data_IF_722184700743
#
_entry.id   IF_722184700743
#
_cell.length_a   1.000
_cell.length_b   1.000
_cell.length_c   1.000
_cell.angle_alpha   90.00
_cell.angle_beta   90.00
_cell.angle_gamma   90.00
#
_symmetry.space_group_name_H-M   'P 1'
#
loop_
_entity.id
_entity.type
_entity.pdbx_description
1 polymer ?
#
# COMPACT_ATOMS: atom_id res chain seq x y z
N UNK A 1 -24.75 -12.86 -1.19
CA UNK A 1 -23.09 -12.91 -1.06
C UNK A 1 -23.14 -14.58 -0.13
N UNK A 2 -22.47 -15.24 -0.45
CA UNK A 2 -22.01 -16.40 0.91
C UNK A 2 -21.73 -15.62 1.89
N UNK A 3 -22.38 -16.69 2.88
CA UNK A 3 -21.89 -15.64 4.41
C UNK A 3 -20.88 -16.69 5.07
N UNK A 4 -19.87 -15.77 4.41
CA UNK A 4 -18.12 -16.40 5.24
C UNK A 4 -18.24 -15.67 6.55
N UNK A 5 -17.63 -16.48 7.38
CA UNK A 5 -17.55 -16.29 9.13
C UNK A 5 -15.54 -16.06 9.13
N UNK A 6 -14.74 -16.78 8.20
CA UNK A 6 -13.53 -16.46 8.38
C UNK A 6 -12.96 -16.51 7.36
N UNK A 7 -11.51 -15.47 7.15
CA UNK A 7 -11.06 -15.24 5.52
C UNK A 7 -10.76 -16.57 4.97
N UNK A 8 -10.33 -17.33 5.82
CA UNK A 8 -9.81 -18.65 4.86
C UNK A 8 -10.76 -19.57 4.38
N UNK A 9 -12.20 -19.12 4.30
CA UNK A 9 -12.91 -19.39 3.49
C UNK A 9 -13.22 -18.72 1.85
N UNK A 10 -13.19 -17.51 2.07
CA UNK A 10 -12.75 -17.34 0.60
C UNK A 10 -12.20 -17.72 -0.21
N UNK A 11 -12.34 -18.25 -1.47
CA UNK A 11 -12.12 -18.54 -2.23
C UNK A 11 -11.16 -18.36 -3.02
N UNK A 12 -9.92 -18.19 -3.73
CA UNK A 12 -9.63 -17.81 -4.51
C UNK A 12 -9.99 -18.32 -5.73
N UNK A 13 -10.29 -17.51 -6.88
CA UNK A 13 -10.20 -18.03 -8.82
C UNK A 13 -9.49 -16.75 -9.38
N UNK A 14 -8.77 -16.93 -10.05
CA UNK A 14 -7.72 -16.52 -11.07
C UNK A 14 -9.12 -15.69 -12.28
N UNK A 15 -9.06 -14.60 -11.89
CA UNK A 15 -9.92 -14.11 -13.02
C UNK A 15 -9.58 -13.90 -14.30
N UNK A 16 -10.84 -14.45 -15.04
CA UNK A 16 -10.73 -14.18 -16.87
C UNK A 16 -10.27 -12.71 -17.16
N UNK A 17 -9.33 -12.26 -17.14
CA UNK A 17 -9.18 -10.47 -17.46
C UNK A 17 -9.84 -10.49 -18.83
N UNK A 18 -9.40 -11.41 -19.90
CA UNK A 18 -10.11 -11.48 -21.24
C UNK A 18 -11.12 -10.66 -20.82
N UNK A 19 -12.39 -11.79 -20.66
CA UNK A 19 -13.69 -11.64 -20.36
C UNK A 19 -13.89 -10.69 -19.57
N UNK A 20 -13.07 -10.05 -18.78
CA UNK A 20 -13.45 -8.85 -17.90
C UNK A 20 -13.36 -7.56 -18.97
N UNK A 21 -12.19 -7.50 -20.01
CA UNK A 21 -11.60 -6.52 -20.62
C UNK A 21 -12.84 -6.99 -22.25
N UNK A 22 -13.56 -7.65 -22.49
CA UNK A 22 -14.35 -7.80 -23.24
C UNK A 22 -15.46 -7.52 -22.93
N UNK A 23 -16.37 -7.29 -21.59
CA UNK A 23 -17.13 -6.93 -21.15
C UNK A 23 -17.04 -5.66 -21.00
N UNK A 24 -16.13 -4.89 -20.56
CA UNK A 24 -15.95 -3.34 -20.40
C UNK A 24 -15.89 -2.87 -22.34
N UNK A 25 -15.21 -3.06 -22.72
CA UNK A 25 -15.53 -3.25 -24.80
C UNK A 25 -16.95 -2.90 -25.02
N UNK A 26 -17.34 -3.61 -24.90
CA UNK A 26 -18.56 -4.32 -25.30
C UNK A 26 -19.87 -3.34 -24.04
N UNK A 27 -19.52 -3.04 -23.12
CA UNK A 27 -20.15 -1.92 -22.25
C UNK A 27 -19.93 -0.86 -22.20
N UNK A 28 -19.00 0.01 -23.59
CA UNK A 28 -19.03 0.89 -24.39
C UNK A 28 -20.25 1.29 -25.39
N UNK A 29 -20.19 0.17 -26.33
CA UNK A 29 -21.41 0.45 -27.28
C UNK A 29 -23.13 0.29 -26.52
N UNK A 30 -22.96 -0.19 -25.55
CA UNK A 30 -24.43 -0.40 -24.43
C UNK A 30 -24.59 0.93 -24.08
N UNK A 31 -23.94 2.00 -23.34
CA UNK A 31 -23.93 2.94 -23.02
C UNK A 31 -24.38 4.00 -24.01
N UNK A 32 -23.50 4.07 -25.42
CA UNK A 32 -23.59 4.90 -26.65
C UNK A 32 -25.07 4.83 -27.16
N UNK A 33 -25.51 3.26 -27.27
CA UNK A 33 -26.59 3.14 -28.08
C UNK A 33 -27.87 3.01 -26.76
N UNK A 34 -27.79 3.16 -25.63
CA UNK A 34 -28.83 3.39 -24.38
C UNK A 34 -30.22 4.38 -24.50
N UNK A 35 -31.25 3.76 -24.55
CA UNK A 35 -32.14 4.83 -25.02
C UNK A 35 -32.90 5.06 -23.53
N UNK A 36 -32.43 4.75 -22.46
CA UNK A 36 -32.84 5.00 -21.54
C UNK A 36 -31.55 4.63 -20.02
N UNK A 37 -32.14 5.68 -18.99
CA UNK A 37 -31.83 5.76 -17.97
C UNK A 37 -31.10 4.29 -16.67
N UNK A 38 -32.23 3.18 -17.50
CA UNK A 38 -32.47 2.53 -16.74
C UNK A 38 -31.52 1.31 -17.01
N UNK A 39 -31.13 1.30 -18.34
CA UNK A 39 -30.16 0.76 -18.93
C UNK A 39 -28.71 0.99 -18.97
N UNK A 40 -28.34 2.39 -19.00
CA UNK A 40 -26.89 3.12 -18.06
C UNK A 40 -26.73 2.47 -17.53
N UNK A 41 -27.79 2.83 -16.21
CA UNK A 41 -27.16 2.16 -14.68
C UNK A 41 -27.37 0.93 -14.86
N UNK A 42 -27.76 0.03 -15.66
CA UNK A 42 -27.42 -1.11 -15.58
C UNK A 42 -26.27 -2.04 -15.91
N UNK A 43 -26.07 -1.43 -17.11
CA UNK A 43 -24.85 -1.83 -17.70
C UNK A 43 -23.20 -1.02 -16.95
N UNK A 44 -23.70 0.26 -16.22
CA UNK A 44 -22.56 0.84 -15.28
C UNK A 44 -22.38 0.06 -14.29
N UNK A 45 -23.47 -0.56 -13.27
CA UNK A 45 -23.38 -1.42 -12.63
C UNK A 45 -22.99 -2.91 -12.91
N UNK A 46 -23.32 -3.75 -14.02
CA UNK A 46 -22.36 -4.48 -14.30
C UNK A 46 -20.55 -4.55 -14.34
N UNK A 47 -20.47 -2.92 -15.25
CA UNK A 47 -19.06 -3.19 -15.02
C UNK A 47 -18.18 -3.08 -13.72
N UNK A 48 -18.99 -2.01 -12.61
CA UNK A 48 -18.32 -1.71 -11.26
C UNK A 48 -18.73 -2.99 -10.63
N UNK A 49 -19.59 -4.01 -10.98
CA UNK A 49 -19.65 -5.35 -10.17
C UNK A 49 -18.61 -6.47 -10.46
N UNK A 50 -17.86 -6.20 -11.87
CA UNK A 50 -17.05 -6.90 -12.23
C UNK A 50 -15.46 -6.47 -11.80
N UNK A 51 -15.46 -4.77 -12.21
CA UNK A 51 -14.13 -4.63 -11.54
C UNK A 51 -14.02 -4.68 -9.82
N UNK A 52 -14.96 -4.98 -8.95
CA UNK A 52 -15.21 -5.21 -7.53
C UNK A 52 -14.77 -6.39 -7.80
N UNK A 53 -15.19 -7.92 -8.38
CA UNK A 53 -14.76 -8.53 -8.46
C UNK A 53 -13.08 -8.85 -8.78
N UNK A 54 -12.71 -8.28 -9.74
CA UNK A 54 -11.11 -8.21 -9.80
C UNK A 54 -10.36 -7.69 -8.79
N UNK A 55 -11.11 -6.76 -8.07
CA UNK A 55 -10.26 -5.96 -6.90
C UNK A 55 -10.45 -7.27 -5.56
N UNK A 56 -11.43 -7.96 -5.78
CA UNK A 56 -11.43 -9.01 -4.96
C UNK A 56 -10.55 -10.02 -4.89
N UNK A 57 -10.40 -10.76 -5.66
CA UNK A 57 -9.40 -11.55 -5.78
C UNK A 57 -8.22 -11.08 -5.81
N UNK A 58 -7.95 -10.00 -6.00
CA UNK A 58 -6.56 -9.49 -6.27
C UNK A 58 -6.03 -9.04 -4.67
N UNK A 59 -7.01 -8.85 -3.75
CA UNK A 59 -6.95 -8.53 -2.41
C UNK A 59 -6.59 -9.71 -1.76
N UNK A 60 -7.31 -10.95 -2.23
CA UNK A 60 -7.02 -12.33 -1.62
C UNK A 60 -5.63 -12.86 -2.04
N UNK A 61 -5.62 -12.70 -3.58
CA UNK A 61 -4.08 -12.86 -3.18
C UNK A 61 -3.17 -12.80 -2.85
N UNK A 62 -3.48 -11.32 -2.70
CA UNK A 62 -2.16 -10.59 -2.17
C UNK A 62 -2.22 -10.79 -0.41
N UNK A 63 -3.06 -11.00 0.62
CA UNK A 63 -3.09 -11.05 1.49
C UNK A 63 -2.08 -12.49 1.71
N UNK A 64 -2.73 -13.25 0.51
CA UNK A 64 -1.88 -14.59 0.74
C UNK A 64 -0.72 -14.86 0.54
N UNK A 65 -0.18 -14.18 -0.14
CA UNK A 65 1.24 -13.74 -0.78
C UNK A 65 1.94 -13.14 0.40
N UNK A 66 1.19 -12.29 1.29
CA UNK A 66 2.29 -11.18 2.46
C UNK A 66 2.20 -12.27 3.52
N UNK A 67 1.04 -13.32 3.68
CA UNK A 67 1.22 -13.92 4.73
C UNK A 67 2.83 -15.01 4.91
N UNK A 68 2.38 -15.56 3.52
CA UNK A 68 3.80 -16.22 2.57
C UNK A 68 4.61 -16.12 1.66
N UNK A 69 5.42 -15.24 1.82
CA UNK A 69 6.02 -14.36 0.85
C UNK A 69 7.13 -15.55 -0.36
N UNK A 70 7.07 -16.74 0.64
CA UNK A 70 7.66 -17.76 -0.50
C UNK A 70 7.31 -18.93 -1.13
N UNK A 71 5.36 -18.48 -1.02
CA UNK A 71 4.62 -19.26 -1.91
C UNK A 71 4.92 -18.98 -3.21
N UNK A 72 5.58 -20.07 -4.31
CA UNK A 72 4.99 -19.35 -5.24
C UNK A 72 3.67 -19.60 -6.25
N UNK A 73 2.88 -19.71 -6.01
CA UNK A 73 1.44 -19.71 -6.15
C UNK A 73 1.26 -18.48 -5.98
N UNK A 74 0.80 -17.93 -5.12
CA UNK A 74 0.87 -16.73 -5.03
C UNK A 74 1.09 -15.48 -5.22
N UNK A 75 3.02 -15.80 -5.49
CA UNK A 75 3.66 -14.88 -6.33
C UNK A 75 3.25 -14.87 -7.78
N UNK A 76 3.28 -15.79 -8.36
CA UNK A 76 2.52 -15.99 -9.61
C UNK A 76 1.62 -15.18 -10.01
N UNK A 77 0.21 -15.56 -8.87
CA UNK A 77 -0.79 -14.75 -9.31
C UNK A 77 -0.79 -13.48 -9.11
N UNK A 78 0.65 -12.40 -8.00
CA UNK A 78 0.26 -10.64 -8.04
C UNK A 78 0.89 -10.93 -9.38
N UNK A 79 2.03 -11.55 -10.26
CA UNK A 79 2.86 -11.15 -11.05
C UNK A 79 1.67 -10.84 -12.53
N UNK A 80 0.41 -12.22 -12.31
CA UNK A 80 -0.36 -11.87 -13.35
C UNK A 80 -1.14 -10.66 -13.54
N UNK A 81 -1.93 -10.52 -11.96
CA UNK A 81 -2.71 -9.01 -11.42
C UNK A 81 -1.76 -8.15 -12.18
N UNK A 82 -0.07 -7.74 -11.52
CA UNK A 82 1.01 -6.59 -11.60
C UNK A 82 0.47 -6.57 -13.57
N UNK A 83 0.86 -7.52 -14.18
CA UNK A 83 0.49 -7.61 -15.95
C UNK A 83 -0.58 -6.89 -16.43
N UNK A 84 -1.35 -7.43 -15.91
CA UNK A 84 -2.97 -7.70 -16.35
C UNK A 84 -4.24 -6.25 -16.19
N UNK A 85 -3.99 -5.88 -14.71
CA UNK A 85 -4.90 -4.77 -14.20
C UNK A 85 -4.72 -3.61 -14.66
N UNK A 86 -3.44 -2.68 -14.90
CA UNK A 86 -3.08 -2.10 -16.11
C UNK A 86 -3.86 -2.03 -17.42
N UNK A 87 -4.20 -2.86 -17.96
CA UNK A 87 -4.48 -3.26 -19.34
C UNK A 87 -6.06 -3.21 -19.07
N UNK A 88 -6.32 -3.69 -17.95
CA UNK A 88 -7.88 -3.45 -17.72
C UNK A 88 -8.08 -1.70 -17.30
N UNK A 89 -7.29 -1.07 -16.54
CA UNK A 89 -7.50 0.54 -16.53
C UNK A 89 -7.52 1.00 -17.76
N UNK A 90 -6.44 0.24 -19.05
CA UNK A 90 -6.67 1.18 -20.13
C UNK A 90 -8.36 1.15 -20.85
N UNK A 91 -8.49 -0.44 -20.72
CA UNK A 91 -10.02 -0.15 -21.34
C UNK A 91 -11.22 0.77 -20.20
N UNK A 92 -10.99 0.98 -19.15
CA UNK A 92 -11.58 1.14 -18.48
C UNK A 92 -12.28 2.89 -18.87
N UNK A 93 -10.54 3.05 -19.20
CA UNK A 93 -10.57 4.38 -19.88
C UNK A 93 -11.65 4.93 -20.98
N UNK A 94 -11.95 4.50 -21.67
CA UNK A 94 -12.77 4.45 -22.70
C UNK A 94 -13.97 4.30 -22.28
N UNK A 95 -14.39 3.09 -21.09
CA UNK A 95 -15.75 2.87 -20.57
C UNK A 95 -16.50 4.20 -20.13
N UNK A 96 -14.94 4.73 -19.00
CA UNK A 96 -15.40 6.02 -18.13
C UNK A 96 -15.82 7.02 -18.51
N UNK A 97 -15.03 7.42 -20.27
CA UNK A 97 -15.25 8.63 -20.90
C UNK A 97 -16.19 8.72 -21.60
N UNK A 98 -16.82 7.57 -21.48
CA UNK A 98 -18.36 7.44 -22.35
C UNK A 98 -19.54 7.52 -21.70
N UNK A 99 -18.68 6.86 -20.12
CA UNK A 99 -19.89 7.48 -19.00
C UNK A 99 -19.58 8.77 -18.96
N UNK A 100 -19.14 9.25 -18.81
CA UNK A 100 -18.81 10.93 -18.45
C UNK A 100 -19.35 12.40 -19.88
N UNK A 101 -20.26 11.37 -20.99
CA UNK A 101 -20.27 11.64 -21.80
C UNK A 101 -21.78 11.90 -22.70
N UNK A 102 -22.43 10.91 -21.26
CA UNK A 102 -23.92 10.16 -21.40
C UNK A 102 -24.80 11.06 -21.51
N UNK A 103 -26.11 11.32 -22.05
CA UNK A 103 -27.14 12.36 -21.56
C UNK A 103 -27.63 11.93 -20.41
N UNK A 104 -27.33 10.60 -19.81
CA UNK A 104 -27.89 9.87 -18.39
C UNK A 104 -26.97 10.36 -16.81
N UNK A 105 -25.93 11.18 -17.18
CA UNK A 105 -24.77 11.36 -16.69
C UNK A 105 -25.36 11.72 -15.12
N UNK A 106 -26.02 12.63 -15.34
CA UNK A 106 -26.80 13.25 -14.37
C UNK A 106 -27.74 12.31 -13.29
N UNK A 107 -28.75 11.21 -13.95
CA UNK A 107 -29.16 9.94 -13.39
C UNK A 107 -28.37 9.30 -12.50
N UNK A 108 -26.94 9.21 -13.47
CA UNK A 108 -25.75 8.17 -12.16
C UNK A 108 -25.27 9.21 -11.38
N UNK A 109 -25.24 10.74 -11.72
CA UNK A 109 -25.17 11.62 -10.24
C UNK A 109 -25.70 11.24 -9.07
N UNK A 110 -27.63 11.05 -9.68
CA UNK A 110 -28.27 11.33 -8.14
C UNK A 110 -28.00 10.04 -7.35
N UNK A 111 -27.76 8.42 -8.09
CA UNK A 111 -27.54 7.95 -7.58
C UNK A 111 -26.45 7.58 -7.04
N UNK A 112 -25.44 7.80 -7.38
CA UNK A 112 -23.99 7.37 -6.56
C UNK A 112 -23.33 8.56 -5.96
N UNK A 113 -23.60 9.78 -6.44
CA UNK A 113 -22.80 10.95 -5.98
C UNK A 113 -22.05 11.60 -6.76
N UNK A 114 -22.30 13.15 -6.66
CA UNK A 114 -21.29 13.61 -7.69
C UNK A 114 -19.67 13.49 -7.70
N UNK A 115 -19.09 13.37 -6.59
CA UNK A 115 -17.85 12.94 -6.14
C UNK A 115 -17.64 11.64 -6.91
N UNK A 116 -18.51 11.12 -6.89
CA UNK A 116 -17.49 9.57 -7.82
C UNK A 116 -17.03 10.09 -9.29
N UNK A 117 -17.77 11.10 -9.78
CA UNK A 117 -17.64 11.16 -11.44
C UNK A 117 -16.09 12.09 -11.61
N UNK A 118 -16.52 13.07 -10.35
CA UNK A 118 -15.11 13.80 -10.49
C UNK A 118 -14.22 13.22 -10.15
N UNK A 119 -14.25 12.04 -9.27
CA UNK A 119 -13.18 11.11 -9.55
C UNK A 119 -12.65 10.19 -10.57
N UNK A 120 -13.60 9.92 -10.41
CA UNK A 120 -13.55 8.75 -12.17
C UNK A 120 -12.73 9.86 -13.43
N UNK A 121 -13.00 11.16 -14.02
CA UNK A 121 -12.52 12.27 -14.29
C UNK A 121 -10.95 12.41 -14.14
N UNK A 122 -10.60 12.75 -12.67
CA UNK A 122 -9.22 12.70 -12.09
C UNK A 122 -8.14 11.81 -12.39
N UNK A 123 -9.14 10.45 -12.18
CA UNK A 123 -8.27 9.48 -11.67
C UNK A 123 -7.67 9.00 -13.76
N UNK A 124 -8.56 9.09 -14.43
CA UNK A 124 -8.21 8.65 -15.81
C UNK A 124 -7.31 9.55 -16.47
N UNK A 125 -6.62 10.46 -15.93
CA UNK A 125 -5.48 10.90 -16.25
C UNK A 125 -4.26 10.42 -15.73
N UNK A 126 -4.00 9.15 -14.87
CA UNK A 126 -3.32 8.30 -14.57
C UNK A 126 -3.17 7.50 -15.21
N UNK A 127 -3.80 6.85 -16.55
CA UNK A 127 -3.89 5.88 -16.91
C UNK A 127 -3.34 5.73 -18.67
N UNK A 128 -2.08 5.22 -18.72
CA UNK A 128 -1.64 5.40 -20.23
C UNK A 128 -1.20 4.08 -20.60
N UNK A 129 -1.34 4.02 -21.88
CA UNK A 129 -0.88 2.54 -22.70
C UNK A 129 0.80 2.70 -22.54
N UNK A 130 1.53 4.03 -23.14
CA UNK A 130 3.00 4.01 -22.79
C UNK A 130 3.82 3.61 -21.17
N UNK A 131 2.84 3.55 -20.32
CA UNK A 131 3.06 3.32 -18.81
C UNK A 131 2.87 2.23 -18.25
N UNK A 132 2.41 1.10 -19.01
CA UNK A 132 2.06 -0.27 -18.45
C UNK A 132 3.20 -0.92 -18.55
N UNK A 133 4.06 -0.52 -19.21
CA UNK A 133 5.47 -1.66 -18.65
C UNK A 133 6.22 -1.03 -17.54
N UNK A 134 6.04 0.20 -17.45
CA UNK A 134 6.44 0.63 -16.53
C UNK A 134 5.59 0.85 -14.99
N UNK A 135 5.04 0.45 -15.27
CA UNK A 135 4.56 -0.34 -13.98
C UNK A 135 4.11 -1.34 -13.53
N UNK A 136 4.33 -2.45 -14.30
CA UNK A 136 5.02 -3.53 -14.09
C UNK A 136 6.11 -3.64 -13.84
N UNK A 137 7.23 -2.54 -14.10
CA UNK A 137 8.52 -2.88 -14.08
C UNK A 137 8.51 -2.10 -12.11
N UNK A 138 7.64 -0.97 -11.90
CA UNK A 138 7.79 -0.78 -10.82
C UNK A 138 7.46 -1.93 -10.12
N UNK A 139 6.15 -2.91 -9.87
CA UNK A 139 5.78 -3.77 -9.41
C UNK A 139 6.67 -4.95 -9.08
N UNK A 140 7.37 -5.17 -10.21
CA UNK A 140 8.84 -6.26 -9.93
C UNK A 140 10.08 -5.49 -9.09
N UNK A 141 9.70 -4.23 -9.00
CA UNK A 141 11.12 -3.51 -8.21
C UNK A 141 10.54 -4.05 -6.65
N UNK A 142 9.16 -3.35 -6.19
CA UNK A 142 8.45 -3.58 -5.10
C UNK A 142 8.71 -5.10 -4.23
N UNK A 143 8.23 -6.11 -5.34
CA UNK A 143 8.32 -7.61 -4.73
C UNK A 143 10.31 -7.71 -4.67
N UNK A 144 10.94 -7.47 -5.30
CA UNK A 144 12.53 -7.56 -5.30
C UNK A 144 12.95 -6.83 -4.41
N UNK A 145 12.08 -5.84 -3.59
CA UNK A 145 12.89 -4.90 -2.27
C UNK A 145 12.12 -6.00 -0.88
N UNK A 146 10.93 -6.28 -1.44
CA UNK A 146 10.69 -7.19 0.05
C UNK A 146 11.36 -8.76 -0.43
N UNK A 147 11.65 -9.68 -1.27
CA UNK A 147 12.32 -10.45 -1.20
C UNK A 147 13.89 -10.16 -0.72
N UNK A 148 14.26 -9.55 -0.75
CA UNK A 148 15.54 -8.51 -0.76
C UNK A 148 16.15 -8.44 0.93
N UNK A 149 14.69 -7.68 1.63
CA UNK A 149 14.55 -7.35 3.04
C UNK A 149 14.10 -8.67 3.98
N UNK A 150 13.28 -9.29 2.80
CA UNK A 150 13.06 -10.86 3.87
C UNK A 150 14.12 -11.76 4.53
N UNK A 151 15.21 -11.49 3.25
CA UNK A 151 16.52 -12.77 3.00
C UNK A 151 17.35 -12.78 4.50
N UNK A 152 18.37 -11.63 5.08
CA UNK A 152 18.90 -11.75 6.15
C UNK A 152 18.56 -12.37 7.34
N UNK A 153 19.09 -12.77 7.97
CA UNK A 153 19.06 -13.51 9.64
C UNK A 153 20.57 -13.43 10.44
N UNK A 154 20.40 -13.06 11.26
CA UNK A 154 21.31 -12.79 12.21
C UNK A 154 21.37 -14.49 12.82
N UNK A 155 22.82 -14.24 13.77
CA UNK A 155 23.18 -15.66 14.73
C UNK A 155 23.18 -14.71 16.03
N UNK A 156 22.09 -14.42 16.67
CA UNK A 156 21.95 -13.76 18.45
C UNK A 156 22.04 -14.61 19.35
N UNK A 157 23.05 -14.43 20.11
CA UNK A 157 23.22 -15.40 21.37
C UNK A 157 22.59 -17.32 20.85
N UNK A 158 23.45 -17.97 19.65
CA UNK A 158 23.21 -19.05 19.92
C UNK A 158 21.40 -19.15 19.15
N UNK A 159 20.47 -18.02 18.64
CA UNK A 159 19.52 -18.34 18.16
C UNK A 159 19.48 -17.97 16.93
N UNK A 160 18.54 -18.51 15.78
CA UNK A 160 19.10 -17.81 14.41
C UNK A 160 17.54 -16.86 14.16
N UNK A 161 17.93 -15.47 14.25
CA UNK A 161 16.68 -14.26 14.37
C UNK A 161 16.84 -13.61 12.89
N UNK A 162 15.51 -13.49 12.77
CA UNK A 162 15.05 -12.14 12.06
C UNK A 162 14.90 -10.96 12.23
N UNK A 163 14.58 -9.89 11.55
CA UNK A 163 14.16 -8.68 11.36
C UNK A 163 13.21 -8.87 12.74
N UNK A 164 12.16 -9.49 12.60
CA UNK A 164 11.55 -9.37 13.68
C UNK A 164 11.53 -10.55 14.53
N UNK A 165 12.52 -11.29 15.28
CA UNK A 165 12.95 -11.91 16.16
C UNK A 165 14.05 -10.87 17.07
N UNK A 166 14.90 -10.26 16.14
CA UNK A 166 15.96 -8.95 16.39
C UNK A 166 15.04 -8.16 17.79
N UNK A 167 13.76 -7.18 16.53
CA UNK A 167 12.99 -6.45 17.29
C UNK A 167 12.37 -6.55 18.47
N UNK A 168 11.93 -8.04 19.06
CA UNK A 168 11.85 -8.76 20.67
C UNK A 168 12.53 -8.37 21.66
N UNK A 169 13.85 -8.60 20.49
CA UNK A 169 15.01 -8.61 21.53
C UNK A 169 16.00 -7.11 21.72
N UNK A 170 14.88 -6.14 21.06
CA UNK A 170 15.77 -4.72 21.27
C UNK A 170 14.60 -3.99 22.40
N UNK A 171 13.49 -5.02 23.26
CA UNK A 171 12.65 -5.06 24.00
C UNK A 171 12.71 -5.57 25.19
N UNK A 172 14.32 -6.19 25.96
CA UNK A 172 14.50 -7.01 26.62
C UNK A 172 14.85 -5.79 27.98
N UNK A 173 14.33 -6.17 28.74
CA UNK A 173 14.75 -5.72 30.16
C UNK A 173 16.35 -5.02 30.32
N UNK A 174 17.02 -6.45 29.89
CA UNK A 174 18.34 -6.10 30.08
C UNK A 174 19.17 -4.98 28.82
N UNK A 175 19.74 -3.77 28.73
CA UNK A 175 20.23 -2.83 28.17
C UNK A 175 21.31 -3.71 27.47
N UNK A 176 22.09 -4.01 27.84
CA UNK A 176 23.11 -5.18 26.80
C UNK A 176 22.68 -5.79 25.78
N UNK A 177 21.60 -6.65 26.11
CA UNK A 177 20.36 -7.32 25.09
C UNK A 177 20.27 -6.37 24.26
N UNK A 178 19.40 -5.26 24.37
CA UNK A 178 18.76 -4.18 23.82
C UNK A 178 19.81 -3.46 22.40
N UNK A 179 20.90 -3.26 23.02
CA UNK A 179 22.30 -2.54 22.40
C UNK A 179 22.53 -3.75 21.48
N UNK A 180 23.07 -5.22 21.58
CA UNK A 180 23.66 -5.53 20.90
C UNK A 180 22.65 -6.26 19.52
N UNK A 181 21.41 -6.53 20.00
CA UNK A 181 20.10 -6.90 19.23
C UNK A 181 19.93 -5.55 17.92
N UNK A 182 20.26 -4.73 18.28
CA UNK A 182 19.83 -3.86 17.80
C UNK A 182 21.22 -3.35 16.69
N UNK A 183 22.28 -3.40 17.19
CA UNK A 183 23.50 -3.65 16.24
C UNK A 183 23.16 -4.63 15.46
N UNK A 184 23.01 -6.26 16.23
CA UNK A 184 22.21 -7.32 15.13
C UNK A 184 21.59 -6.83 14.03
N UNK A 185 20.52 -6.06 14.52
CA UNK A 185 19.60 -5.41 13.52
C UNK A 185 20.22 -4.81 12.08
N UNK A 186 21.08 -3.53 12.74
CA UNK A 186 21.99 -2.98 11.77
C UNK A 186 22.16 -3.64 11.01
N UNK A 187 23.21 -4.92 11.24
CA UNK A 187 24.34 -5.23 10.71
C UNK A 187 23.57 -6.51 9.41
N UNK A 188 22.42 -6.46 9.72
CA UNK A 188 21.43 -7.46 8.56
C UNK A 188 20.90 -6.03 7.59
N UNK A 189 20.90 -5.18 8.56
CA UNK A 189 20.27 -4.06 6.86
C UNK A 189 21.93 -3.36 5.93
N UNK A 190 22.93 -3.53 6.68
CA UNK A 190 24.29 -3.00 6.43
C UNK A 190 24.79 -3.72 5.21
N UNK A 191 24.32 -5.56 5.16
CA UNK A 191 24.85 -6.34 4.96
C UNK A 191 23.95 -6.20 3.33
N UNK A 192 22.61 -5.60 3.42
CA UNK A 192 21.88 -5.59 1.91
C UNK A 192 21.88 -4.47 1.51
N UNK A 193 22.64 -3.56 2.36
CA UNK A 193 22.71 -1.75 1.60
C UNK A 193 23.00 -1.36 0.04
N UNK A 194 23.39 -2.46 -0.58
CA UNK A 194 23.81 -1.80 -1.82
C UNK A 194 22.71 -2.81 -2.69
N UNK A 195 22.05 -3.72 -2.16
CA UNK A 195 21.26 -4.13 -3.21
C UNK A 195 19.97 -3.34 -2.90
N UNK A 196 19.63 -2.52 -1.66
CA UNK A 196 18.50 -1.70 -1.45
C UNK A 196 18.76 -0.50 -2.24
N UNK A 197 19.70 -0.40 -1.87
CA UNK A 197 20.02 1.22 -2.56
C UNK A 197 19.96 1.11 -4.50
N UNK A 198 20.40 0.15 -4.80
CA UNK A 198 20.47 -0.01 -6.78
C UNK A 198 18.31 -0.23 -6.60
N UNK A 199 17.85 -0.80 -6.05
CA UNK A 199 16.33 -1.22 -6.21
C UNK A 199 16.02 0.22 -5.90
N UNK A 200 15.71 0.71 -5.15
CA UNK A 200 15.72 2.56 -4.51
C UNK A 200 15.70 3.47 -6.28
N UNK A 201 17.21 3.49 -6.41
CA UNK A 201 17.64 4.03 -7.40
C UNK A 201 16.56 3.82 -8.91
N UNK A 202 16.54 2.47 -9.05
CA UNK A 202 15.27 1.94 -10.17
C UNK A 202 14.16 2.24 -9.55
N UNK A 203 13.54 2.40 -9.08
CA UNK A 203 12.52 2.86 -8.17
C UNK A 203 12.46 4.07 -8.80
N UNK A 204 12.80 5.49 -8.08
CA UNK A 204 13.37 6.91 -8.61
C UNK A 204 13.49 6.50 -10.13
N UNK A 205 14.06 6.48 -10.26
CA UNK A 205 14.03 6.44 -12.24
C UNK A 205 12.87 6.51 -12.89
N UNK A 206 12.03 5.17 -12.35
CA UNK A 206 11.25 4.48 -13.25
C UNK A 206 9.97 5.23 -12.90
N UNK A 207 9.77 5.63 -11.51
CA UNK A 207 8.46 6.90 -10.95
C UNK A 207 8.53 7.98 -11.50
N UNK A 208 10.30 8.85 -12.19
CA UNK A 208 10.17 9.89 -12.53
C UNK A 208 9.96 9.85 -14.07
N UNK A 209 10.12 8.60 -14.73
CA UNK A 209 9.48 7.99 -16.22
C UNK A 209 8.11 8.39 -15.91
N UNK A 210 7.36 7.24 -15.40
CA UNK A 210 6.15 7.21 -15.35
C UNK A 210 5.40 8.73 -15.44
N UNK A 211 5.67 9.48 -14.43
CA UNK A 211 5.27 10.92 -13.95
C UNK A 211 5.14 11.97 -15.66
N UNK A 212 6.99 11.52 -16.21
CA UNK A 212 6.54 12.10 -17.15
C UNK A 212 5.88 11.76 -18.45
N UNK A 213 5.68 10.51 -18.93
CA UNK A 213 4.90 10.01 -19.61
C UNK A 213 3.36 10.49 -19.31
N UNK A 214 3.12 10.61 -18.52
CA UNK A 214 1.50 11.20 -17.97
C UNK A 214 1.64 12.78 -17.87
N UNK A 215 2.71 13.41 -18.29
CA UNK A 215 3.20 15.12 -18.23
C UNK A 215 2.66 15.80 -17.18
N UNK A 216 3.01 14.90 -15.89
CA UNK A 216 3.34 15.63 -14.95
C UNK A 216 4.32 16.11 -14.51
N UNK A 217 4.59 17.43 -13.57
CA UNK A 217 5.76 18.24 -13.45
C UNK A 217 6.47 17.08 -12.83
N UNK A 218 6.44 16.53 -11.70
CA UNK A 218 7.29 15.40 -11.09
C UNK A 218 6.21 14.22 -10.46
N UNK A 219 6.97 13.15 -9.81
CA UNK A 219 6.45 12.47 -9.31
C UNK A 219 5.61 12.44 -7.98
N UNK A 220 5.61 13.28 -7.41
CA UNK A 220 5.07 13.89 -6.26
C UNK A 220 3.68 14.77 -6.47
N UNK A 221 3.38 15.32 -7.73
CA UNK A 221 2.46 15.89 -8.39
C UNK A 221 1.14 14.93 -9.06
N UNK A 222 2.00 13.79 -9.51
CA UNK A 222 1.07 12.53 -10.48
C UNK A 222 0.21 11.97 -8.90
N UNK A 223 1.60 12.04 -7.62
CA UNK A 223 1.00 10.82 -6.70
C UNK A 223 -0.18 11.61 -5.88
N UNK A 224 -0.23 13.26 -5.67
CA UNK A 224 -0.94 14.34 -4.90
C UNK A 224 -2.51 13.54 -5.80
N UNK A 225 -2.70 13.59 -7.27
CA UNK A 225 -3.85 12.93 -7.29
C UNK A 225 -4.19 11.34 -7.22
N UNK A 226 -3.26 10.88 -7.57
CA UNK A 226 -3.36 9.34 -7.58
C UNK A 226 -4.06 8.94 -6.01
N UNK A 227 -3.33 9.46 -4.50
CA UNK A 227 -3.72 9.75 -3.68
C UNK A 227 -4.79 10.23 -3.37
N UNK A 228 -5.64 11.06 -4.36
CA UNK A 228 -7.08 11.65 -4.13
C UNK A 228 -7.08 12.55 -3.28
N UNK A 229 -5.59 13.70 -2.69
CA UNK A 229 -5.47 14.71 -2.16
C UNK A 229 -6.15 16.17 -2.75
N UNK A 230 -7.14 16.00 -2.65
CA UNK A 230 -7.69 17.19 -3.70
C UNK A 230 -8.44 18.51 -2.43
N UNK A 231 -7.92 18.63 -1.20
CA UNK A 231 -8.58 19.63 -0.30
C UNK A 231 -6.83 20.33 0.47
N UNK A 232 -5.83 19.40 -0.26
CA UNK A 232 -4.82 20.10 0.39
C UNK A 232 -3.64 19.73 -0.81
N UNK A 233 -2.33 20.60 -0.71
CA UNK A 233 -1.32 20.88 -1.62
C UNK A 233 0.33 20.62 -0.87
N UNK A 234 1.15 20.99 -1.81
CA UNK A 234 2.22 20.82 -1.12
C UNK A 234 2.48 21.76 -0.01
N UNK A 235 2.60 22.80 -0.32
CA UNK A 235 2.50 23.96 0.86
C UNK A 235 1.91 23.69 2.20
N UNK A 236 0.82 23.76 2.25
CA UNK A 236 0.00 23.04 3.17
C UNK A 236 0.64 21.75 4.23
N UNK A 237 1.34 21.17 3.47
CA UNK A 237 2.39 20.05 4.45
C UNK A 237 3.02 20.28 4.60
N UNK A 238 3.87 21.25 3.74
CA UNK A 238 5.32 21.90 4.17
C UNK A 238 4.56 22.84 5.50
N UNK A 239 3.96 23.96 5.34
CA UNK A 239 3.23 24.74 6.41
C UNK A 239 3.22 23.10 8.13
N UNK A 240 2.60 22.51 7.76
CA UNK A 240 1.81 21.30 9.05
C UNK A 240 3.67 20.99 9.44
N UNK A 241 3.95 20.14 8.22
CA UNK A 241 5.63 19.65 8.79
C UNK A 241 6.21 21.49 9.73
N UNK A 242 5.83 22.33 9.09
CA UNK A 242 6.84 23.43 10.25
C UNK A 242 6.00 23.35 11.26
N UNK A 243 5.00 23.37 11.67
CA UNK A 243 4.32 23.61 12.92
C UNK A 243 4.52 22.07 13.78
N UNK A 244 4.84 21.30 13.43
CA UNK A 244 4.82 19.75 13.79
C UNK A 244 6.60 20.21 14.55
N UNK A 245 7.16 20.75 13.41
CA UNK A 245 8.90 21.05 14.01
C UNK A 245 8.78 22.05 15.34
N UNK A 246 7.99 23.27 15.08
CA UNK A 246 7.95 24.43 16.41
C UNK A 246 7.48 23.92 17.65
N UNK A 247 6.07 23.07 17.83
CA UNK A 247 5.60 22.74 18.62
C UNK A 247 5.74 21.31 19.45
N UNK A 248 5.53 20.76 18.42
CA UNK A 248 5.61 19.36 18.78
C UNK A 248 6.82 18.58 19.01
N UNK A 249 7.99 19.22 18.21
CA UNK A 249 9.31 18.84 18.56
C UNK A 249 9.79 18.75 20.10
N UNK A 250 9.80 20.27 20.40
CA UNK A 250 9.82 20.70 22.11
C UNK A 250 9.60 19.58 22.80
N UNK A 251 7.94 19.34 22.87
CA UNK A 251 7.35 18.13 23.66
C UNK A 251 7.63 16.84 23.82
N UNK A 252 8.18 16.48 22.41
CA UNK A 252 9.00 15.06 22.22
C UNK A 252 10.29 15.07 23.03
N UNK A 253 11.14 15.83 22.73
CA UNK A 253 12.37 16.13 23.20
C UNK A 253 12.07 15.89 24.69
N UNK A 254 10.96 17.21 25.43
CA UNK A 254 11.22 16.90 26.90
C UNK A 254 10.38 15.43 27.72
N UNK A 255 9.36 14.77 26.40
CA UNK A 255 9.17 13.28 26.85
C UNK A 255 10.46 12.54 27.31
N UNK A 256 11.49 12.91 25.82
CA UNK A 256 12.42 11.84 26.23
C UNK A 256 13.36 12.09 27.71
N UNK A 257 13.82 13.15 27.54
CA UNK A 257 14.26 13.74 29.28
C UNK A 257 13.39 13.16 30.10
N UNK A 258 11.99 13.22 30.17
CA UNK A 258 11.54 12.34 31.58
C UNK A 258 11.42 10.96 31.41
N UNK A 259 11.59 10.21 30.06
CA UNK A 259 11.76 8.75 29.94
C UNK A 259 13.36 8.15 30.90
N UNK A 260 14.52 9.55 30.16
CA UNK A 260 16.04 9.23 30.57
C UNK A 260 16.00 9.32 32.39
N UNK A 261 15.41 10.48 32.80
CA UNK A 261 15.44 10.78 34.19
C UNK A 261 14.82 9.15 35.15
N UNK A 262 13.43 8.82 34.51
CA UNK A 262 12.72 7.49 34.89
C UNK A 262 13.44 6.33 34.84
N UNK A 263 14.14 6.07 33.75
CA UNK A 263 15.34 4.87 33.81
C UNK A 263 17.01 5.04 34.07
N UNK A 264 16.71 6.49 34.69
CA UNK A 264 17.88 6.46 35.80
C UNK A 264 18.97 6.05 34.90
N UNK A 265 19.17 6.60 33.87
CA UNK A 265 20.47 6.73 32.87
C UNK A 265 20.95 8.02 32.53
N UNK A 266 22.27 8.28 32.35
CA UNK A 266 22.87 9.32 32.09
C UNK A 266 22.69 9.96 30.93
N UNK A 267 22.68 8.92 29.96
CA UNK A 267 22.20 8.91 27.96
C UNK A 267 21.16 8.39 27.62
N UNK A 268 20.18 8.66 26.61
CA UNK A 268 19.28 7.46 26.12
C UNK A 268 19.83 7.50 25.19
N UNK A 269 20.04 6.79 24.92
CA UNK A 269 20.65 6.42 23.09
C UNK A 269 19.41 5.82 22.67
N UNK A 270 19.72 5.69 21.08
CA UNK A 270 18.98 4.96 20.18
C UNK A 270 18.27 3.33 20.91
N UNK A 271 19.11 2.55 21.72
CA UNK A 271 18.61 1.45 21.83
C UNK A 271 17.87 1.79 23.53
N UNK A 272 17.73 2.79 24.09
CA UNK A 272 16.79 2.43 24.91
C UNK A 272 15.27 3.56 24.72
N UNK A 273 15.37 4.31 23.46
CA UNK A 273 13.94 4.77 23.15
C UNK A 273 12.96 3.93 23.45
N UNK A 274 12.76 2.81 23.27
CA UNK A 274 11.61 1.75 23.83
C UNK A 274 10.92 1.82 24.83
N UNK A 275 12.33 1.77 25.73
CA UNK A 275 11.69 1.60 27.06
C UNK A 275 11.30 2.66 27.85
N UNK A 276 9.73 2.17 28.07
CA UNK A 276 9.23 3.42 29.00
C UNK A 276 9.94 3.00 30.88
N UNK A 277 9.88 2.28 31.02
CA UNK A 277 9.90 2.08 32.30
C UNK A 277 11.38 1.17 32.68
N UNK A 278 12.11 1.17 34.18
CA UNK A 278 12.95 0.35 34.15
C UNK A 278 11.98 -1.28 34.78
N UNK A 279 10.83 -1.35 35.02
CA UNK A 279 10.25 -2.51 35.15
C UNK A 279 10.07 -2.41 33.61
N UNK A 280 10.09 -4.18 33.21
CA UNK A 280 9.76 -4.62 31.78
C UNK A 280 8.63 -3.81 31.61
N UNK A 281 8.52 -3.59 29.90
CA UNK A 281 7.33 -2.98 29.59
C UNK A 281 6.44 -4.17 30.21
N UNK A 282 5.30 -3.27 30.48
CA UNK A 282 3.92 -4.56 30.60
C UNK A 282 3.67 -5.06 29.32
N UNK A 283 4.64 -6.64 29.04
CA UNK A 283 3.82 -6.85 27.86
C UNK A 283 2.36 -7.02 28.20
N UNK A 284 1.67 -7.21 26.84
CA UNK A 284 0.22 -7.07 26.75
C UNK A 284 0.40 -9.02 27.24
N UNK A 285 0.57 -9.00 28.71
CA UNK A 285 0.76 -10.79 29.27
C UNK A 285 -1.01 -10.99 29.60
N UNK A 286 -1.48 -11.64 28.90
CA UNK A 286 -2.75 -12.68 29.47
C UNK A 286 -3.63 -11.85 29.80
N UNK A 287 -3.70 -10.71 30.74
CA UNK A 287 -4.58 -10.03 31.43
C UNK A 287 -5.69 -9.70 30.62
N UNK A 288 -5.38 -9.20 28.95
CA UNK A 288 -6.29 -8.77 28.19
C UNK A 288 -6.79 -9.75 27.13
N UNK A 289 -6.12 -11.37 26.84
CA UNK A 289 -6.71 -12.29 26.66
C UNK A 289 -7.61 -12.94 27.52
N UNK A 290 -7.97 -13.06 28.29
CA UNK A 290 -8.93 -13.44 28.95
C UNK A 290 -10.46 -12.21 29.50
N UNK A 291 -10.23 -11.20 28.47
CA UNK A 291 -11.37 -10.44 29.11
C UNK A 291 -11.91 -10.52 27.60
N UNK A 292 -11.72 -10.78 26.25
CA UNK A 292 -12.43 -11.37 25.14
C UNK A 292 -12.66 -12.54 25.11
N UNK A 293 -13.06 -13.52 26.02
CA UNK A 293 -13.39 -14.51 25.69
C UNK A 293 -15.03 -14.51 26.29
#
# INVERSE_FOLDING_TARGET
MNHFTTFSQYEYVRPDFENAKELIRKSVDKIKNAGTKEAVSKVFKAVNDQQRHLRTMATVAEIRNTIDTTDPFYESEMQCFYENMPLVDLEMQEFQKTVLQSEYLDALKDEYGELYFIRMERLMKLVSKENVENQVEESNLVQLYHKTAAKPVAQFKGEKLNFYGLLKKMQDPDRKIRKDALMAWSDLYQSIADDLNDIYTKLINNRIKQAQVLGFKDYTEMMYLSMERFDYDREDVACYREMIRQFVVPVVAEIYEKQRNRLGIEHLYYYDEDMSSPEAMPYLTEQLRNKCN
#
